data_IF_270649382233
#
_entry.id   IF_270649382233
#
_cell.length_a   1.000
_cell.length_b   1.000
_cell.length_c   1.000
_cell.angle_alpha   90.00
_cell.angle_beta   90.00
_cell.angle_gamma   90.00
#
_symmetry.space_group_name_H-M   'P 1'
#
loop_
_entity.id
_entity.type
_entity.pdbx_description
1 polymer ?
#
# COMPACT_ATOMS: atom_id res chain seq x y z
N UNK A 1 19.44 -1.51 -3.19
CA UNK A 1 19.29 -1.02 -4.52
C UNK A 1 20.15 -0.17 -5.44
N UNK A 2 20.96 -0.36 -6.06
CA UNK A 2 21.86 0.23 -6.61
C UNK A 2 21.03 1.43 -7.14
N UNK A 3 21.25 2.90 -8.32
CA UNK A 3 20.12 3.24 -9.09
C UNK A 3 20.47 2.21 -10.60
N UNK A 4 21.18 1.61 -11.14
CA UNK A 4 21.18 0.90 -11.95
C UNK A 4 20.17 -0.71 -11.94
N UNK A 5 20.28 -1.01 -10.51
CA UNK A 5 19.25 -2.21 -10.25
C UNK A 5 17.79 -2.11 -10.41
N UNK A 6 17.55 -0.20 -10.00
CA UNK A 6 15.94 0.17 -9.77
C UNK A 6 15.75 0.72 -11.02
N UNK A 7 16.22 0.97 -12.07
CA UNK A 7 16.01 1.30 -13.39
C UNK A 7 16.10 -0.45 -14.13
N UNK A 8 16.77 -0.84 -14.17
CA UNK A 8 15.94 -3.03 -14.14
C UNK A 8 15.12 -3.19 -14.31
N UNK A 9 14.86 -3.01 -12.86
CA UNK A 9 13.94 -3.58 -11.85
C UNK A 9 12.54 -2.58 -12.79
N UNK A 10 12.63 -1.66 -12.70
CA UNK A 10 11.24 -0.75 -13.28
C UNK A 10 11.10 -1.40 -14.93
N UNK A 11 12.43 -1.41 -15.66
CA UNK A 11 11.69 -2.07 -16.96
C UNK A 11 11.12 -3.40 -16.74
N UNK A 12 11.90 -4.07 -16.26
CA UNK A 12 11.39 -5.53 -16.01
C UNK A 12 10.29 -5.97 -15.66
N UNK A 13 9.44 -4.67 -14.75
CA UNK A 13 7.65 -4.56 -14.28
C UNK A 13 7.31 -3.95 -15.13
N UNK A 14 7.78 -2.92 -15.75
CA UNK A 14 7.13 -2.08 -16.64
C UNK A 14 6.60 -0.97 -15.88
N UNK A 15 7.42 -0.59 -14.79
CA UNK A 15 7.00 0.46 -14.04
C UNK A 15 7.05 1.93 -15.06
N UNK A 16 6.60 2.81 -15.33
CA UNK A 16 6.79 4.25 -15.76
C UNK A 16 6.27 5.07 -14.42
N UNK A 17 7.36 5.78 -14.56
CA UNK A 17 6.99 7.04 -13.73
C UNK A 17 7.54 8.90 -13.71
N UNK A 18 6.26 9.38 -13.25
CA UNK A 18 6.33 10.66 -13.51
C UNK A 18 6.32 11.60 -12.51
N UNK A 19 7.44 13.00 -12.12
CA UNK A 19 7.17 13.78 -10.70
C UNK A 19 8.53 13.92 -10.41
N UNK A 20 8.60 14.50 -9.70
CA UNK A 20 9.73 14.56 -8.73
C UNK A 20 10.17 13.53 -7.67
N UNK A 21 11.62 13.63 -7.47
CA UNK A 21 12.18 12.59 -5.79
C UNK A 21 11.29 11.63 -5.73
N UNK A 22 11.38 10.62 -7.28
CA UNK A 22 10.64 9.67 -6.51
C UNK A 22 11.25 8.63 -5.95
N UNK A 23 10.55 8.00 -4.88
CA UNK A 23 11.66 6.90 -4.37
C UNK A 23 11.53 5.68 -4.76
N UNK A 24 12.87 4.91 -4.72
CA UNK A 24 13.20 3.47 -5.13
C UNK A 24 12.44 2.74 -4.62
N UNK A 25 11.73 1.67 -5.72
CA UNK A 25 10.83 0.45 -5.05
C UNK A 25 11.30 -0.80 -3.96
N UNK A 26 10.46 -0.81 -3.38
CA UNK A 26 10.99 -1.91 -2.14
C UNK A 26 10.48 -2.81 -3.05
N UNK A 27 11.67 -4.42 -2.24
CA UNK A 27 11.95 -5.31 -2.45
C UNK A 27 11.81 -6.84 -1.49
N UNK A 28 11.31 -6.18 -0.40
CA UNK A 28 11.29 -6.80 0.69
C UNK A 28 10.11 -5.89 1.72
N UNK A 29 8.95 -6.70 2.66
CA UNK A 29 8.10 -6.21 3.19
C UNK A 29 8.88 -5.58 4.31
N UNK A 30 10.11 -5.71 4.69
CA UNK A 30 10.93 -5.25 5.63
C UNK A 30 10.60 -3.89 6.82
N UNK A 31 9.61 -2.77 5.83
CA UNK A 31 8.87 -2.25 6.23
C UNK A 31 8.07 -2.64 7.43
N UNK A 32 7.29 -3.54 7.13
CA UNK A 32 6.16 -3.73 7.85
C UNK A 32 6.41 -4.98 8.40
N UNK A 33 7.74 -5.14 9.33
CA UNK A 33 8.29 -5.99 10.53
C UNK A 33 7.84 -5.38 12.03
N UNK A 34 7.68 -3.66 11.60
CA UNK A 34 7.02 -3.39 12.76
C UNK A 34 5.90 -3.54 12.97
N UNK A 35 5.14 -4.38 12.44
CA UNK A 35 3.43 -4.28 12.33
C UNK A 35 3.11 -5.57 12.14
N UNK A 36 3.82 -6.53 13.53
CA UNK A 36 3.66 -7.83 13.29
C UNK A 36 2.45 -9.24 12.85
N UNK A 37 1.30 -8.36 13.09
CA UNK A 37 -0.15 -8.88 12.76
C UNK A 37 -0.21 -8.55 11.16
N UNK A 38 0.26 -7.11 10.40
CA UNK A 38 -0.01 -7.03 9.00
C UNK A 38 0.49 -8.18 8.42
N UNK A 39 2.10 -8.30 8.69
CA UNK A 39 2.84 -9.66 8.49
C UNK A 39 2.50 -10.76 8.51
N UNK A 40 1.86 -11.45 9.41
CA UNK A 40 0.93 -12.49 9.20
C UNK A 40 -0.05 -12.35 8.56
N UNK A 41 -0.88 -11.83 8.39
CA UNK A 41 -1.68 -11.93 7.24
C UNK A 41 -1.23 -11.70 6.08
N UNK A 42 -0.19 -11.41 5.23
CA UNK A 42 0.40 -10.83 4.40
C UNK A 42 0.99 -12.18 4.14
N UNK A 43 1.41 -13.27 4.95
CA UNK A 43 1.79 -14.48 5.05
C UNK A 43 0.73 -15.29 4.70
N UNK A 44 -0.29 -15.13 5.30
CA UNK A 44 -1.32 -16.31 5.43
C UNK A 44 -2.13 -15.76 4.27
N UNK A 45 -2.10 -14.78 3.28
CA UNK A 45 -3.06 -14.48 2.81
C UNK A 45 -1.83 -14.94 0.96
N UNK A 46 -0.56 -15.15 1.68
CA UNK A 46 0.51 -16.16 0.55
C UNK A 46 0.92 -15.14 -0.66
N UNK A 47 1.11 -13.55 -0.22
CA UNK A 47 1.83 -13.33 -0.74
C UNK A 47 3.51 -13.34 -0.47
N UNK A 48 4.17 -13.49 -1.66
CA UNK A 48 5.65 -13.87 -1.52
C UNK A 48 6.45 -12.61 -1.78
N UNK A 49 5.76 -11.54 -2.45
CA UNK A 49 6.31 -10.64 -2.38
C UNK A 49 5.56 -9.53 -3.35
N UNK A 50 5.53 -8.49 -3.03
CA UNK A 50 5.07 -6.85 -3.47
C UNK A 50 4.59 -7.40 -4.70
N UNK A 51 3.53 -6.50 -5.62
CA UNK A 51 3.34 -6.47 -6.92
C UNK A 51 3.91 -4.95 -7.52
N UNK A 52 4.43 -4.89 -8.46
CA UNK A 52 4.69 -3.62 -9.14
C UNK A 52 4.39 -2.03 -8.45
N UNK A 53 3.16 -2.24 -8.58
CA UNK A 53 2.05 -1.42 -8.06
C UNK A 53 2.05 -0.87 -6.29
N UNK A 54 2.08 -2.44 -6.25
CA UNK A 54 2.51 -1.94 -4.42
C UNK A 54 4.23 -1.79 -4.11
N UNK A 55 5.24 -2.32 -4.53
CA UNK A 55 6.52 -2.10 -4.55
C UNK A 55 6.79 -0.84 -4.88
N UNK A 56 6.18 -0.09 -5.85
CA UNK A 56 6.69 1.18 -6.30
C UNK A 56 5.65 2.97 -5.50
N UNK A 57 4.50 2.29 -5.19
CA UNK A 57 3.36 2.93 -4.91
C UNK A 57 3.78 3.14 -2.91
N UNK A 58 4.02 1.96 -2.54
CA UNK A 58 4.25 1.77 -1.04
C UNK A 58 4.79 2.82 -0.04
N UNK A 59 6.34 3.42 -0.95
CA UNK A 59 7.42 3.93 -0.46
C UNK A 59 7.06 5.60 -0.68
N UNK A 60 5.76 5.76 -1.87
CA UNK A 60 5.55 7.08 -2.01
C UNK A 60 4.43 7.12 -1.41
N UNK A 61 3.70 6.31 -1.13
CA UNK A 61 2.45 7.01 0.38
C UNK A 61 2.70 7.07 1.17
N UNK A 62 3.43 5.65 2.33
CA UNK A 62 4.28 6.15 3.05
C UNK A 62 5.26 7.45 3.23
N UNK A 63 5.83 7.95 2.48
CA UNK A 63 6.60 9.88 2.59
C UNK A 63 5.03 10.75 2.74
N UNK A 64 3.83 10.08 2.76
CA UNK A 64 2.77 11.25 2.54
C UNK A 64 2.94 12.42 1.41
N UNK A 65 3.09 11.28 -0.17
CA UNK A 65 3.21 11.89 -1.32
C UNK A 65 1.36 11.90 -1.93
N UNK A 66 0.94 12.77 -2.47
CA UNK A 66 0.12 12.76 -3.13
C UNK A 66 0.33 12.23 -4.24
N UNK A 67 0.05 10.97 -4.59
CA UNK A 67 0.09 10.14 -6.40
C UNK A 67 -1.07 9.94 -6.84
N UNK A 68 -0.85 8.76 -8.20
CA UNK A 68 -1.68 8.58 -9.33
C UNK A 68 -1.30 7.36 -9.39
N UNK A 69 -1.69 5.95 -9.16
CA UNK A 69 -1.34 4.85 -9.06
C UNK A 69 -1.92 4.32 -10.30
N UNK A 70 -1.72 3.84 -11.22
CA UNK A 70 -2.19 3.18 -12.92
C UNK A 70 -1.35 1.95 -12.39
N UNK A 71 -2.59 0.63 -13.07
CA UNK A 71 -2.71 -0.53 -13.24
C UNK A 71 -3.14 -1.51 -13.67
N UNK A 72 -2.94 -2.26 -14.23
CA UNK A 72 -5.02 -3.22 -14.33
C UNK A 72 -4.91 -4.08 -13.29
N UNK A 73 -6.15 -4.30 -13.83
CA UNK A 73 -7.47 -4.96 -12.90
C UNK A 73 -6.64 -6.28 -12.19
N UNK A 74 -6.73 -6.65 -11.08
CA UNK A 74 -6.09 -7.77 -10.45
C UNK A 74 -4.74 -7.53 -9.58
N UNK A 75 -4.09 -6.31 -10.45
CA UNK A 75 -2.41 -6.07 -9.70
C UNK A 75 -2.07 -5.78 -8.46
N UNK A 76 -3.59 -5.98 -7.66
CA UNK A 76 -2.64 -5.46 -6.12
C UNK A 76 -3.39 -4.14 -5.77
N UNK A 77 -4.22 -3.26 -6.39
CA UNK A 77 -4.13 -1.91 -6.21
C UNK A 77 -4.29 -1.70 -5.05
N UNK A 78 -5.60 -2.46 -4.03
CA UNK A 78 -6.44 -2.51 -3.44
C UNK A 78 -5.04 -2.48 -1.82
N UNK A 79 -4.60 -3.19 -2.01
CA UNK A 79 -3.43 -3.44 -0.95
C UNK A 79 -1.95 -2.21 -0.88
N UNK A 80 -2.04 -1.80 -2.07
CA UNK A 80 -1.40 -0.75 -2.51
C UNK A 80 -1.73 0.88 -1.85
N UNK A 81 -2.80 1.12 -1.95
CA UNK A 81 -2.97 2.29 -0.97
C UNK A 81 -3.84 1.78 0.68
N UNK A 82 -4.04 0.81 1.07
CA UNK A 82 -4.39 -0.03 2.58
C UNK A 82 -3.79 0.07 3.69
N UNK A 83 -2.44 -0.57 2.58
CA UNK A 83 -1.43 -0.92 3.52
C UNK A 83 -0.79 0.49 4.44
N UNK A 84 -0.44 1.16 3.57
CA UNK A 84 0.27 2.87 3.98
C UNK A 84 -1.53 3.57 4.85
N UNK A 85 -2.08 3.19 4.60
CA UNK A 85 -3.54 4.27 4.98
C UNK A 85 -3.28 3.25 6.37
N UNK A 86 -3.24 1.69 6.69
CA UNK A 86 -3.44 1.23 8.34
C UNK A 86 -1.94 1.35 9.04
N UNK A 87 -0.54 1.81 8.44
CA UNK A 87 0.41 2.47 8.64
C UNK A 87 0.04 3.64 9.31
N UNK A 88 -0.16 4.84 8.60
CA UNK A 88 -0.67 6.06 8.91
C UNK A 88 -1.69 6.04 10.25
N UNK A 89 -2.64 5.23 10.09
CA UNK A 89 -3.76 5.10 11.35
C UNK A 89 -3.05 4.67 12.53
N UNK A 90 -2.30 3.69 12.73
CA UNK A 90 -1.29 3.70 13.60
C UNK A 90 -0.58 4.87 14.22
N UNK A 91 -0.50 5.70 13.48
CA UNK A 91 0.59 6.73 13.99
C UNK A 91 0.02 7.95 14.07
N UNK A 92 -1.12 7.99 14.07
CA UNK A 92 -2.35 8.92 14.49
C UNK A 92 -2.32 8.83 16.06
N UNK A 93 -3.26 10.00 17.02
CA UNK A 93 -3.27 10.01 18.54
C UNK A 93 -5.01 8.66 17.88
N UNK A 94 -5.67 8.29 19.75
CA UNK A 94 -6.54 7.22 19.43
C UNK A 94 -7.66 8.30 18.87
N UNK A 95 -8.78 7.57 18.02
CA UNK A 95 -10.12 8.90 18.36
C UNK A 95 -10.63 8.76 19.57
N UNK A 96 -11.30 10.02 19.41
CA UNK A 96 -11.74 10.88 20.12
C UNK A 96 -13.45 10.35 20.04
N UNK A 97 -14.49 10.34 20.85
CA UNK A 97 -16.22 10.63 21.38
C UNK A 97 -16.26 12.04 19.67
N UNK A 98 -16.81 11.47 19.01
CA UNK A 98 -16.95 13.04 17.76
C UNK A 98 -16.12 12.76 16.76
N UNK A 99 -15.27 12.54 16.89
CA UNK A 99 -13.45 12.42 15.78
C UNK A 99 -14.57 11.41 14.28
N UNK A 100 -14.01 12.26 13.32
CA UNK A 100 -14.52 11.35 12.00
C UNK A 100 -12.93 10.20 11.70
N UNK A 101 -13.39 9.30 10.39
CA UNK A 101 -12.36 8.68 10.04
C UNK A 101 -11.08 9.50 9.95
N UNK A 102 -10.26 8.70 10.02
CA UNK A 102 -8.57 9.14 9.84
C UNK A 102 -8.62 9.16 7.91
N UNK A 103 -8.73 7.77 8.15
CA UNK A 103 -8.67 7.58 6.29
C UNK A 103 -10.32 7.67 5.86
N UNK A 104 -10.39 7.94 4.96
CA UNK A 104 -11.38 7.56 3.84
C UNK A 104 -11.35 7.13 2.59
N UNK A 105 -11.87 5.90 1.80
CA UNK A 105 -11.97 5.52 0.43
C UNK A 105 -12.82 5.34 0.27
N UNK A 106 -13.28 6.16 -1.47
CA UNK A 106 -14.25 6.43 -2.00
C UNK A 106 -14.31 5.18 -2.84
N UNK A 107 -15.54 4.86 -2.87
CA UNK A 107 -15.52 3.26 -4.45
C UNK A 107 -17.06 4.23 -5.05
N UNK A 108 -16.78 3.40 -6.22
CA UNK A 108 -18.07 4.02 -7.43
C UNK A 108 -19.24 2.83 -7.07
N UNK A 109 -19.11 2.00 -6.82
CA UNK A 109 -20.07 1.46 -6.50
C UNK A 109 -20.30 0.34 -5.10
N UNK A 110 -21.58 0.39 -4.65
CA UNK A 110 -21.80 -0.30 -3.24
C UNK A 110 -20.54 -1.60 -2.94
N UNK A 111 -21.47 -2.67 -4.29
CA UNK A 111 -20.23 -3.94 -3.87
C UNK A 111 -18.81 -3.60 -3.63
N UNK A 112 -18.11 -2.93 -4.54
CA UNK A 112 -16.78 -2.68 -4.59
C UNK A 112 -16.00 -1.55 -3.09
N UNK A 113 -17.19 -0.66 -2.82
CA UNK A 113 -16.99 -0.84 -1.22
C UNK A 113 -17.09 -1.72 0.12
N UNK A 114 -18.00 -2.79 -0.37
CA UNK A 114 -17.81 -3.79 0.75
C UNK A 114 -17.01 -4.96 0.45
N UNK A 115 -16.28 -5.10 -0.38
CA UNK A 115 -14.80 -5.53 -1.19
C UNK A 115 -14.18 -4.85 -0.11
N UNK A 116 -13.94 -3.82 -0.68
CA UNK A 116 -12.46 -2.74 0.06
C UNK A 116 -12.52 -2.32 1.59
N UNK A 117 -13.82 -2.86 2.29
CA UNK A 117 -13.86 -2.90 3.29
C UNK A 117 -13.50 -4.36 4.05
N UNK A 118 -13.75 -5.39 3.52
CA UNK A 118 -13.56 -6.80 4.05
C UNK A 118 -11.99 -6.89 3.78
N UNK A 119 -11.69 -6.72 2.39
CA UNK A 119 -9.78 -6.38 2.15
C UNK A 119 -9.43 -5.40 3.72
N UNK A 120 -9.86 -4.49 4.05
CA UNK A 120 -9.02 -3.57 5.08
C UNK A 120 -9.50 -4.24 6.60
N UNK A 121 -10.47 -5.15 6.27
CA UNK A 121 -11.04 -5.73 8.16
C UNK A 121 -9.74 -6.90 7.90
N UNK A 122 -9.43 -7.59 7.16
CA UNK A 122 -8.43 -8.80 7.13
C UNK A 122 -6.88 -8.06 7.50
N UNK A 123 -6.76 -7.17 7.18
CA UNK A 123 -5.48 -6.38 7.47
C UNK A 123 -5.28 -5.53 8.66
N UNK A 124 -6.29 -5.31 8.96
CA UNK A 124 -6.22 -3.85 9.82
C UNK A 124 -6.81 -4.65 11.58
N UNK A 125 -6.69 -5.58 12.01
CA UNK A 125 -7.23 -5.91 12.98
C UNK A 125 -6.16 -6.79 13.54
N UNK A 126 -5.77 -6.80 14.83
CA UNK A 126 -4.58 -7.80 15.55
C UNK A 126 -5.11 -8.88 15.60
#
# INVERSE_FOLDING_TARGET
>A
MTDAEVNNYRQLCDITLEGRDLPKPFKPFRILAFYEYVMQEIKKAGFVEPTPIQSQGWPMALKGRDLIGIAETGSGKTLAYLLPALVHVNTQPILEPGDGPIVLVLAPTRELAVQIQQEATKFGLP
#
